data_IF_679725870308
#
_entry.id   IF_679725870308
#
_cell.length_a   1.000
_cell.length_b   1.000
_cell.length_c   1.000
_cell.angle_alpha   90.00
_cell.angle_beta   90.00
_cell.angle_gamma   90.00
#
_symmetry.space_group_name_H-M   'P 1'
#
loop_
_entity.id
_entity.type
_entity.pdbx_description
1 polymer ?
#
# COMPACT_ATOMS: atom_id res chain seq x y z
N UNK A 1 -5.81 3.26 -17.90
CA UNK A 1 -6.24 4.39 -16.88
C UNK A 1 -5.84 4.72 -15.52
N UNK A 2 -4.66 5.36 -14.80
CA UNK A 2 -5.13 5.46 -13.33
C UNK A 2 -5.87 6.08 -13.41
N UNK A 3 -6.98 5.66 -12.91
CA UNK A 3 -7.86 7.24 -12.35
C UNK A 3 -8.51 6.00 -11.50
N UNK A 4 -9.67 6.65 -10.44
CA UNK A 4 -10.02 6.47 -9.52
C UNK A 4 -11.04 5.09 -9.76
N UNK A 5 -12.05 4.87 -10.62
CA UNK A 5 -12.39 3.24 -11.26
C UNK A 5 -11.90 2.48 -11.49
N UNK A 6 -10.17 2.80 -11.76
CA UNK A 6 -9.44 2.04 -11.37
C UNK A 6 -8.83 1.55 -10.64
N UNK A 7 -8.54 2.19 -9.46
CA UNK A 7 -8.32 2.15 -7.98
C UNK A 7 -9.45 0.60 -7.00
N UNK A 8 -11.22 1.32 -7.86
CA UNK A 8 -11.54 0.54 -6.96
C UNK A 8 -11.53 -0.77 -7.97
N UNK A 9 -11.61 -1.16 -9.39
CA UNK A 9 -11.64 -2.27 -9.39
C UNK A 9 -10.34 -2.75 -9.09
N UNK A 10 -8.55 -2.61 -8.95
CA UNK A 10 -7.72 -3.31 -8.60
C UNK A 10 -8.48 -3.71 -6.72
N UNK A 11 -8.77 -2.74 -6.38
CA UNK A 11 -9.14 -3.10 -4.57
C UNK A 11 -9.90 -4.15 -5.04
N UNK A 12 -11.01 -4.19 -5.57
CA UNK A 12 -12.07 -4.80 -5.31
C UNK A 12 -12.03 -6.44 -6.33
N UNK A 13 -11.14 -6.72 -7.12
CA UNK A 13 -10.06 -7.23 -6.98
C UNK A 13 -9.63 -8.47 -6.38
N UNK A 14 -8.44 -7.34 -5.72
CA UNK A 14 -7.70 -8.28 -4.41
C UNK A 14 -8.79 -8.74 -3.31
N UNK A 15 -9.91 -8.21 -3.26
CA UNK A 15 -10.45 -8.32 -2.47
C UNK A 15 -11.51 -9.71 -2.74
N UNK A 16 -11.91 -10.18 -4.36
CA UNK A 16 -12.70 -11.16 -4.39
C UNK A 16 -11.48 -12.46 -4.17
N UNK A 17 -10.38 -12.08 -4.36
CA UNK A 17 -9.09 -13.02 -3.94
C UNK A 17 -8.72 -13.11 -2.90
N UNK A 18 -9.60 -13.13 -1.05
CA UNK A 18 -9.23 -12.76 -0.04
C UNK A 18 -8.21 -11.89 0.22
N UNK A 19 -7.80 -10.96 -0.51
CA UNK A 19 -6.61 -10.20 -0.45
C UNK A 19 -7.38 -8.78 0.15
N UNK A 20 -7.59 -8.11 1.37
CA UNK A 20 -8.06 -6.94 1.73
C UNK A 20 -7.05 -5.82 1.83
N UNK A 21 -7.23 -5.03 1.09
CA UNK A 21 -5.69 -3.84 1.18
C UNK A 21 -7.10 -2.67 1.57
N UNK A 22 -5.96 -1.40 1.91
CA UNK A 22 -6.08 -0.14 2.08
C UNK A 22 -5.02 0.97 1.44
N UNK A 23 -5.69 1.81 0.24
CA UNK A 23 -4.89 2.48 -0.40
C UNK A 23 -4.21 3.08 0.71
N UNK A 24 -2.90 4.03 0.11
CA UNK A 24 -1.93 4.43 0.61
C UNK A 24 -1.38 5.18 -0.71
N UNK A 25 -0.17 6.33 0.15
CA UNK A 25 0.50 7.08 -1.32
C UNK A 25 -0.12 8.00 -1.37
N UNK A 26 0.41 8.45 -3.10
CA UNK A 26 -0.20 9.24 -3.58
C UNK A 26 -1.76 9.50 -3.93
N UNK A 27 -2.33 7.82 -4.01
CA UNK A 27 -3.71 7.75 -4.33
C UNK A 27 -4.65 8.03 -3.26
N UNK A 28 -3.59 7.87 -1.58
CA UNK A 28 -4.29 7.34 -0.65
C UNK A 28 -4.48 8.74 0.48
N UNK A 29 -2.92 9.72 -0.29
CA UNK A 29 -3.38 11.17 0.04
C UNK A 29 -4.45 11.76 -0.98
N UNK A 30 -4.08 11.92 -1.68
CA UNK A 30 -5.63 12.53 -2.89
C UNK A 30 -6.67 12.46 -1.92
N UNK A 31 -7.05 10.92 -1.78
CA UNK A 31 -8.55 10.24 -1.52
C UNK A 31 -8.75 11.30 0.28
N UNK A 32 -7.81 11.45 0.60
CA UNK A 32 -8.20 11.74 1.95
C UNK A 32 -8.13 13.45 1.83
N UNK A 33 -8.04 14.01 0.94
CA UNK A 33 -7.77 15.39 0.53
C UNK A 33 -6.49 16.23 1.36
N UNK A 34 -5.46 15.45 1.19
CA UNK A 34 -4.01 15.87 1.66
C UNK A 34 -3.46 16.65 0.58
N UNK A 35 -3.53 16.15 -0.71
CA UNK A 35 -3.19 16.64 -1.76
C UNK A 35 -4.53 17.10 -2.89
N UNK A 36 -4.43 18.15 -3.75
CA UNK A 36 -4.93 18.40 -5.17
C UNK A 36 -4.98 16.95 -5.60
N UNK A 37 -5.70 16.62 -6.50
CA UNK A 37 -5.78 15.95 -7.26
C UNK A 37 -4.60 16.13 -8.75
N UNK A 38 -4.47 14.72 -9.59
CA UNK A 38 -3.09 15.06 -10.04
C UNK A 38 -2.94 12.91 -10.32
N UNK A 39 -2.26 13.27 -11.87
CA UNK A 39 -2.28 12.15 -12.39
C UNK A 39 -1.23 10.97 -11.34
N UNK A 40 -1.41 10.02 -11.33
CA UNK A 40 -0.53 8.95 -10.69
C UNK A 40 -0.15 7.81 -11.08
N UNK A 41 1.65 7.58 -11.08
CA UNK A 41 1.83 6.65 -11.95
C UNK A 41 1.51 4.87 -11.32
N UNK A 42 1.76 5.30 -9.84
CA UNK A 42 1.34 3.70 -9.70
C UNK A 42 0.37 3.58 -8.76
N UNK A 43 -0.57 2.56 -7.92
CA UNK A 43 -1.59 2.19 -6.84
C UNK A 43 -0.86 1.70 -6.05
N UNK A 44 0.05 2.38 -4.44
CA UNK A 44 0.20 1.62 -3.92
C UNK A 44 -0.55 1.20 -2.64
N UNK A 45 -0.56 0.02 -2.32
CA UNK A 45 -1.70 -0.42 -1.06
C UNK A 45 -0.99 -1.11 0.32
N UNK A 46 -1.86 -0.71 1.55
CA UNK A 46 -1.23 -1.62 2.34
C UNK A 46 -2.00 -3.22 2.68
N UNK A 47 -1.51 -4.14 2.71
CA UNK A 47 -1.97 -5.39 2.86
C UNK A 47 -1.44 -5.84 4.74
N UNK A 48 -2.83 -5.94 5.39
CA UNK A 48 -2.32 -6.40 6.49
C UNK A 48 -2.46 -8.34 6.54
N UNK A 49 -1.32 -8.91 7.05
CA UNK A 49 -1.28 -10.45 7.00
C UNK A 49 0.09 -10.64 7.65
N UNK A 50 -0.05 -11.55 8.41
CA UNK A 50 1.35 -12.21 8.94
C UNK A 50 2.36 -12.55 7.58
N UNK A 51 2.03 -13.05 6.67
CA UNK A 51 2.84 -13.39 5.32
C UNK A 51 2.16 -13.09 4.18
N UNK A 52 3.28 -13.55 3.02
CA UNK A 52 2.39 -13.62 1.69
C UNK A 52 2.15 -14.79 1.37
N UNK A 53 1.52 -15.91 2.04
CA UNK A 53 0.95 -16.74 1.51
C UNK A 53 0.17 -16.99 0.26
N UNK A 54 -0.98 -16.12 0.79
CA UNK A 54 -2.02 -15.92 0.19
C UNK A 54 -2.16 -15.46 -1.67
N UNK A 55 -1.28 -13.88 -1.32
CA UNK A 55 -0.67 -13.49 -2.10
C UNK A 55 0.05 -14.18 -3.63
N UNK A 56 1.10 -14.56 -2.65
CA UNK A 56 2.32 -15.43 -3.91
C UNK A 56 1.11 -17.00 -4.46
N UNK A 57 0.15 -17.53 -4.03
CA UNK A 57 -0.51 -18.19 -4.15
C UNK A 57 -1.45 -17.42 -5.56
N UNK A 58 -1.88 -16.44 -5.77
CA UNK A 58 -2.38 -15.59 -6.88
C UNK A 58 -1.67 -15.77 -8.37
N UNK A 59 -2.78 -15.85 -9.15
CA UNK A 59 -2.19 -15.75 -11.06
C UNK A 59 -2.17 -14.14 -11.34
N UNK A 60 -1.31 -13.63 -10.75
CA UNK A 60 -1.07 -11.91 -11.27
C UNK A 60 0.08 -11.54 -12.05
N UNK A 61 0.26 -10.81 -13.10
CA UNK A 61 1.29 -10.06 -13.81
C UNK A 61 2.36 -9.82 -12.85
N UNK A 62 2.97 -10.94 -12.19
CA UNK A 62 3.58 -10.32 -11.00
C UNK A 62 5.40 -9.54 -11.51
N UNK A 63 6.01 -8.32 -10.72
CA UNK A 63 7.15 -7.73 -11.03
C UNK A 63 8.33 -8.41 -10.58
N UNK A 64 9.07 -9.27 -11.08
CA UNK A 64 10.04 -9.83 -10.44
C UNK A 64 10.83 -8.95 -9.63
N UNK A 65 11.61 -8.27 -10.68
CA UNK A 65 12.41 -7.12 -9.80
C UNK A 65 11.44 -6.28 -8.65
N UNK A 66 10.48 -6.36 -8.70
CA UNK A 66 9.86 -5.56 -7.05
C UNK A 66 9.57 -6.22 -5.99
N UNK A 67 10.00 -8.02 -6.11
CA UNK A 67 9.26 -8.75 -5.33
C UNK A 67 10.71 -8.72 -4.51
N UNK A 68 10.51 -8.29 -2.88
CA UNK A 68 10.96 -7.73 -1.84
C UNK A 68 10.17 -8.33 -0.91
N UNK A 69 11.21 -8.51 0.73
CA UNK A 69 10.29 -9.14 1.72
C UNK A 69 9.30 -8.24 2.82
N UNK A 70 9.23 -7.12 1.77
CA UNK A 70 7.73 -6.67 2.44
C UNK A 70 6.83 -5.66 1.42
N UNK A 71 7.60 -6.22 0.24
CA UNK A 71 6.75 -5.85 -1.42
C UNK A 71 6.47 -6.80 -2.31
N UNK A 72 5.40 -6.90 -2.96
CA UNK A 72 4.99 -7.43 -3.84
C UNK A 72 4.54 -6.44 -5.24
N UNK A 73 4.72 -6.65 -6.32
CA UNK A 73 3.83 -5.93 -7.51
C UNK A 73 3.70 -6.43 -8.48
N UNK A 74 2.64 -6.20 -8.97
CA UNK A 74 1.88 -6.65 -10.43
C UNK A 74 1.66 -5.50 -11.33
N UNK A 75 1.36 -5.67 -12.62
CA UNK A 75 0.83 -4.97 -13.83
C UNK A 75 -0.49 -5.57 -13.65
N UNK A 76 -1.77 -4.34 -13.86
CA UNK A 76 -2.81 -4.32 -14.13
C UNK A 76 -3.66 -3.56 -14.86
N UNK A 77 -3.90 -3.17 -16.09
CA UNK A 77 -4.24 -2.79 -17.03
C UNK A 77 -3.27 -1.57 -17.32
N UNK A 78 -2.14 -1.99 -17.68
CA UNK A 78 -0.82 -1.35 -17.61
C UNK A 78 -0.43 -0.30 -16.69
N UNK A 79 -0.50 -0.72 -15.05
CA UNK A 79 -0.74 0.19 -14.13
C UNK A 79 -0.07 -0.41 -13.09
N UNK A 80 0.88 -0.20 -12.23
CA UNK A 80 1.62 -0.92 -11.31
C UNK A 80 1.21 -1.09 -10.17
N UNK A 81 0.38 -1.55 -9.89
CA UNK A 81 0.01 -2.11 -8.08
C UNK A 81 0.95 -2.17 -7.50
N UNK A 82 1.61 -2.29 -6.02
CA UNK A 82 2.11 -2.65 -5.37
C UNK A 82 1.68 -2.72 -4.20
N UNK A 83 1.72 -3.92 -3.50
CA UNK A 83 1.31 -4.38 -2.14
C UNK A 83 2.35 -4.38 -0.96
N UNK A 84 2.12 -3.50 -0.13
CA UNK A 84 3.33 -3.38 1.30
C UNK A 84 3.00 -4.28 2.26
N UNK A 85 3.35 -5.39 3.00
CA UNK A 85 2.92 -6.02 3.97
C UNK A 85 3.28 -5.29 5.29
N UNK A 86 2.00 -5.38 5.83
CA UNK A 86 1.87 -4.62 6.98
C UNK A 86 1.38 -5.91 8.11
N UNK A 87 2.84 -6.22 9.38
CA UNK A 87 2.29 -6.60 10.26
C UNK A 87 1.95 -6.45 11.56
N UNK A 88 1.74 -7.46 12.55
CA UNK A 88 1.43 -7.18 13.61
C UNK A 88 2.01 -7.85 14.76
N UNK A 89 2.59 -6.93 15.89
CA UNK A 89 3.19 -7.77 16.61
C UNK A 89 2.85 -7.13 18.43
N UNK A 90 3.50 -7.13 19.51
CA UNK A 90 3.24 -6.48 20.69
C UNK A 90 3.19 -5.23 20.93
N UNK A 91 4.07 -4.76 19.61
CA UNK A 91 4.48 -3.17 19.23
C UNK A 91 3.57 -2.41 18.14
N UNK A 92 2.45 -3.30 18.21
CA UNK A 92 1.94 -2.81 16.84
C UNK A 92 1.50 -3.17 15.44
N UNK A 93 0.79 -2.66 14.47
CA UNK A 93 1.46 -2.33 13.20
C UNK A 93 2.39 -1.88 13.02
N UNK A 94 3.24 -2.68 12.11
CA UNK A 94 4.69 -2.09 11.03
C UNK A 94 4.68 -3.03 9.65
N UNK A 95 5.51 -2.24 9.07
CA UNK A 95 6.60 -2.85 7.95
C UNK A 95 7.76 -2.74 8.09
N UNK A 96 8.34 -4.28 8.25
CA UNK A 96 9.80 -3.64 7.75
C UNK A 96 10.60 -3.58 6.37
N UNK A 97 11.16 -2.69 6.15
CA UNK A 97 11.78 -2.04 5.19
C UNK A 97 12.92 -2.59 5.11
N UNK A 98 13.76 -3.00 4.44
CA UNK A 98 15.05 -3.72 4.29
C UNK A 98 15.60 -3.79 5.97
N UNK A 99 16.30 -3.23 6.21
CA UNK A 99 17.25 -2.77 7.82
C UNK A 99 16.33 -1.69 8.47
N UNK A 100 15.08 -1.38 8.16
CA UNK A 100 14.47 -0.47 9.03
C UNK A 100 12.59 -0.84 9.27
N UNK A 101 12.76 -0.85 10.61
CA UNK A 101 11.19 -1.33 11.29
C UNK A 101 10.41 0.30 10.55
N UNK A 102 9.31 0.55 9.89
CA UNK A 102 8.35 1.44 9.94
C UNK A 102 7.44 1.09 10.77
N UNK A 103 6.88 1.63 11.93
CA UNK A 103 5.71 1.40 12.79
C UNK A 103 4.60 2.49 12.11
N UNK A 104 3.34 1.82 11.79
CA UNK A 104 1.87 2.44 11.79
C UNK A 104 1.21 2.78 12.89
N UNK A 105 0.76 3.66 13.10
CA UNK A 105 -0.40 4.42 14.16
C UNK A 105 -1.44 3.17 13.86
N UNK A 106 -1.73 3.22 15.64
CA UNK A 106 -3.17 1.89 15.47
C UNK A 106 -4.13 2.32 14.66
N UNK A 107 -5.04 3.32 14.32
CA UNK A 107 -5.73 3.75 13.34
C UNK A 107 -5.42 3.26 11.76
N UNK A 108 -4.64 3.00 11.38
CA UNK A 108 -3.96 2.49 10.37
C UNK A 108 -4.49 2.12 9.38
N UNK A 109 -5.96 0.83 9.96
CA UNK A 109 -6.71 0.56 9.24
C UNK A 109 -8.27 0.75 9.20
N UNK A 110 -8.52 1.70 9.90
CA UNK A 110 -9.65 2.91 10.55
C UNK A 110 -11.07 3.27 8.87
N UNK A 111 -10.28 3.15 8.11
CA UNK A 111 -10.78 3.32 6.84
C UNK A 111 -11.99 2.10 6.45
N UNK A 112 -12.96 2.51 5.83
CA UNK A 112 -14.37 1.48 5.83
C UNK A 112 -14.80 1.88 4.12
N UNK A 113 -15.87 0.48 3.94
CA UNK A 113 -16.05 0.71 2.16
C UNK A 113 -15.59 -0.33 1.76
N UNK A 114 -15.96 0.07 0.36
CA UNK A 114 -15.42 -0.78 -1.06
C UNK A 114 -13.78 -0.49 -1.50
N UNK A 115 -13.28 0.70 -0.80
CA UNK A 115 -12.03 1.12 -0.90
C UNK A 115 -11.70 2.22 -0.10
N UNK A 116 -11.28 1.19 1.13
CA UNK A 116 -10.80 2.14 2.50
C UNK A 116 -9.32 2.36 1.88
N UNK A 117 -9.09 3.36 2.31
CA UNK A 117 -7.44 4.47 2.69
C UNK A 117 -7.03 4.31 4.10
N UNK A 118 -5.92 4.00 4.27
CA UNK A 118 -5.01 4.13 4.85
C UNK A 118 -5.62 5.69 5.88
N UNK A 119 -5.53 5.81 7.10
CA UNK A 119 -5.66 6.97 8.06
C UNK A 119 -4.57 7.91 7.70
N UNK A 120 -5.30 9.21 7.82
CA UNK A 120 -4.07 10.56 7.41
C UNK A 120 -3.19 10.50 8.26
N UNK A 121 -3.13 10.02 9.80
CA UNK A 121 -2.00 9.73 10.61
C UNK A 121 -0.81 8.57 9.67
N UNK A 122 -1.16 7.51 9.66
CA UNK A 122 -0.74 6.97 8.63
C UNK A 122 0.11 7.18 7.25
N UNK A 123 -0.45 8.22 6.64
CA UNK A 123 0.00 8.51 5.21
C UNK A 123 0.79 9.85 5.61
N UNK A 124 0.61 10.64 6.57
CA UNK A 124 1.36 11.43 6.59
C UNK A 124 2.98 10.97 7.27
N UNK A 125 2.70 10.24 8.44
CA UNK A 125 4.13 9.42 8.91
C UNK A 125 4.94 8.59 8.01
N UNK A 126 3.90 8.02 7.18
CA UNK A 126 5.36 7.52 6.28
C UNK A 126 5.54 8.26 5.41
N UNK A 127 5.15 9.46 4.87
CA UNK A 127 5.52 10.11 3.96
C UNK A 127 6.80 11.09 4.73
N UNK A 128 6.89 11.53 5.99
CA UNK A 128 7.44 12.08 6.07
C UNK A 128 8.86 11.18 7.15
N UNK A 129 8.70 9.66 7.16
CA UNK A 129 9.69 8.60 7.04
C UNK A 129 10.65 8.97 5.41
N UNK A 130 10.02 8.79 4.35
CA UNK A 130 10.47 8.39 3.42
C UNK A 130 11.40 9.67 3.34
N UNK A 131 11.07 10.54 3.45
CA UNK A 131 11.57 12.12 3.35
C UNK A 131 13.01 12.40 4.12
N UNK A 132 12.88 11.72 5.36
CA UNK A 132 14.02 11.72 5.98
C UNK A 132 15.18 10.77 5.63
N UNK A 133 14.32 9.51 5.09
CA UNK A 133 15.34 8.70 4.28
C UNK A 133 16.35 9.18 3.10
N UNK A 134 15.26 9.87 2.14
CA UNK A 134 15.89 10.25 0.94
C UNK A 134 17.41 11.39 1.31
N UNK A 135 17.24 12.06 2.37
CA UNK A 135 18.24 12.55 2.72
C UNK A 135 18.85 12.17 3.29
N UNK A 136 18.94 10.96 3.89
CA UNK A 136 20.09 10.30 4.73
C UNK A 136 20.89 9.48 3.26
N UNK A 137 20.30 9.98 2.62
CA UNK A 137 21.20 8.62 1.17
C UNK A 137 21.53 9.73 -0.04
N UNK A 138 20.91 11.29 0.12
CA UNK A 138 21.62 12.24 -0.83
C UNK A 138 22.77 12.93 0.22
#
# INVERSE_FOLDING_TARGET
>A
MNDLSFVERAVSLLASKGVDTWVFGGWGEELRGLIKPREHVDLDLLYPAEDWSIVDNLYLDWIEGKHLDWKRAFKLEDVTVELFLVQYDARGWFTQLERRRHNWPANVFSGTGRTPVASTAALAGYRHSYRVDARDVA
#
